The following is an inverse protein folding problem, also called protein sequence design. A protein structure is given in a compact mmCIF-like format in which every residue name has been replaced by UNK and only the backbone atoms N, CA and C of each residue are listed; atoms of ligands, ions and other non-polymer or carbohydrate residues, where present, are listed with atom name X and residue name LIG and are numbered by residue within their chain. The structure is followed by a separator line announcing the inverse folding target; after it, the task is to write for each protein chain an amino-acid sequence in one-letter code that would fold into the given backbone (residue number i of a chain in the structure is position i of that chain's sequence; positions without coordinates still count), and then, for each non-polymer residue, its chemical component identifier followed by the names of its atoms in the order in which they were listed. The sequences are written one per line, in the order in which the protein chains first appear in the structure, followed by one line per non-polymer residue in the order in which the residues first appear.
data_IF_255510149472
#
_entry.id   IF_255510149472
#
_cell.length_a   1.000
_cell.length_b   1.000
_cell.length_c   1.000
_cell.angle_alpha   90.00
_cell.angle_beta   90.00
_cell.angle_gamma   90.00
#
_symmetry.space_group_name_H-M   'P 1'
#
loop_
_entity.id
_entity.type
_entity.pdbx_description
1 polymer ?
#
# COMPACT_ATOMS: atom_id res chain seq x y z
N UNK A 1 -11.44 -4.40 -3.73
CA UNK A 1 -11.64 -3.74 -4.93
C UNK A 1 -12.55 -5.43 -5.60
N UNK A 2 -12.53 -5.29 -6.71
CA UNK A 2 -13.19 -6.15 -7.65
C UNK A 2 -12.09 -7.32 -8.07
N UNK A 3 -10.64 -6.78 -8.00
CA UNK A 3 -9.37 -7.50 -8.31
C UNK A 3 -9.16 -8.90 -7.22
N UNK A 4 -9.44 -8.24 -6.04
CA UNK A 4 -9.34 -9.10 -4.79
C UNK A 4 -10.22 -10.21 -4.90
N UNK A 5 -11.32 -10.03 -5.14
CA UNK A 5 -12.15 -11.45 -5.28
C UNK A 5 -11.63 -12.49 -6.54
N UNK A 6 -11.29 -12.20 -7.59
CA UNK A 6 -10.52 -12.71 -8.28
C UNK A 6 -9.42 -13.30 -8.89
N UNK A 7 -8.39 -12.21 -7.86
CA UNK A 7 -6.92 -13.08 -7.61
C UNK A 7 -7.39 -13.96 -6.40
N UNK A 8 -8.52 -13.76 -5.55
CA UNK A 8 -9.20 -15.06 -4.54
C UNK A 8 -9.61 -16.39 -5.01
N UNK A 9 -10.12 -16.45 -5.53
CA UNK A 9 -10.76 -17.56 -6.46
C UNK A 9 -9.97 -18.19 -7.61
N UNK A 10 -8.35 -17.43 -8.13
CA UNK A 10 -7.72 -18.00 -8.97
C UNK A 10 -6.84 -19.05 -8.42
N UNK A 11 -6.15 -18.18 -6.89
CA UNK A 11 -5.89 -18.79 -5.92
C UNK A 11 -6.31 -19.62 -5.20
N UNK A 12 -7.42 -19.92 -4.89
CA UNK A 12 -8.27 -21.28 -4.65
C UNK A 12 -8.12 -22.31 -5.67
N UNK A 13 -8.40 -21.81 -7.14
CA UNK A 13 -8.24 -23.04 -8.37
C UNK A 13 -7.26 -23.30 -8.66
N UNK A 14 -5.72 -22.57 -8.26
CA UNK A 14 -4.59 -23.06 -7.89
C UNK A 14 -4.56 -23.88 -6.68
N UNK A 15 -4.52 -23.72 -5.82
CA UNK A 15 -4.96 -24.94 -4.79
C UNK A 15 -5.49 -26.55 -4.67
N UNK A 16 -5.82 -25.85 -5.60
CA UNK A 16 -6.80 -27.32 -5.67
C UNK A 16 -6.17 -28.21 -6.84
N UNK A 17 -5.08 -27.65 -7.47
CA UNK A 17 -4.84 -28.23 -8.60
C UNK A 17 -3.30 -28.71 -8.24
N UNK A 18 -3.08 -28.09 -7.72
CA UNK A 18 -1.02 -27.95 -7.46
C UNK A 18 -1.03 -28.68 -6.05
N UNK A 19 0.13 -29.57 -5.73
CA UNK A 19 0.70 -30.44 -4.57
C UNK A 19 0.88 -29.24 -4.10
N UNK A 20 1.15 -29.06 -2.76
CA UNK A 20 1.28 -28.62 -1.66
C UNK A 20 0.56 -26.85 -1.27
N UNK A 21 -0.40 -26.65 -2.15
CA UNK A 21 -1.36 -25.85 -1.72
C UNK A 21 -2.70 -26.41 -0.97
N UNK A 22 -2.74 -27.61 -0.77
CA UNK A 22 -3.49 -28.61 -0.19
C UNK A 22 -4.18 -27.72 0.99
N UNK A 23 -2.74 -26.97 2.09
CA UNK A 23 -3.17 -26.50 3.14
C UNK A 23 -3.74 -25.41 3.16
N UNK A 24 -3.55 -24.32 2.19
CA UNK A 24 -4.06 -23.19 2.26
C UNK A 24 -5.42 -22.68 2.55
N UNK A 25 -5.47 -21.88 3.68
CA UNK A 25 -6.97 -22.08 3.86
C UNK A 25 -7.68 -20.68 3.52
N UNK A 26 -8.77 -20.22 3.46
CA UNK A 26 -9.47 -19.21 2.65
C UNK A 26 -8.72 -17.60 3.26
N UNK A 27 -8.92 -17.66 4.88
CA UNK A 27 -7.66 -16.31 5.08
C UNK A 27 -6.16 -16.18 4.27
N UNK A 28 -5.74 -17.38 4.58
CA UNK A 28 -4.18 -17.28 4.29
C UNK A 28 -4.34 -16.92 2.72
N UNK A 29 -5.11 -17.72 1.77
CA UNK A 29 -5.24 -17.04 0.50
C UNK A 29 -5.59 -15.58 -0.15
N UNK A 30 -6.36 -14.86 0.84
CA UNK A 30 -7.03 -13.61 1.07
C UNK A 30 -5.55 -13.05 1.38
N UNK A 31 -5.16 -12.97 2.34
CA UNK A 31 -3.65 -12.40 2.62
C UNK A 31 -3.21 -12.41 1.80
N UNK A 32 -2.77 -13.40 1.34
CA UNK A 32 -1.56 -13.80 -0.31
C UNK A 32 -1.76 -12.73 -1.02
N UNK A 33 -3.64 -12.90 -1.26
CA UNK A 33 -3.84 -11.75 -2.97
C UNK A 33 -3.86 -10.27 -2.50
N UNK A 34 -4.13 -10.18 -1.19
CA UNK A 34 -3.65 -8.79 -0.28
C UNK A 34 -2.43 -8.47 -0.73
N UNK A 35 -1.34 -9.05 0.09
CA UNK A 35 -0.09 -8.81 -0.54
C UNK A 35 0.30 -8.74 -1.50
N UNK A 36 0.47 -9.61 -2.26
CA UNK A 36 1.03 -9.28 -4.02
C UNK A 36 -0.04 -7.96 -4.92
N UNK A 37 -1.49 -7.85 -4.11
CA UNK A 37 -2.26 -6.38 -5.09
C UNK A 37 -1.67 -5.11 -4.60
N UNK A 38 -0.41 -4.97 -3.98
CA UNK A 38 0.26 -3.64 -3.48
C UNK A 38 1.56 -3.64 -4.31
N UNK A 39 1.35 -2.71 -4.96
CA UNK A 39 2.41 -2.35 -6.46
C UNK A 39 3.07 -1.59 -6.26
N UNK A 40 4.20 -1.62 -6.68
CA UNK A 40 5.60 -0.31 -6.45
C UNK A 40 5.75 0.07 -7.63
N UNK A 41 5.02 1.62 -8.15
CA UNK A 41 5.73 1.86 -9.56
C UNK A 41 6.48 2.68 -9.94
N UNK A 42 7.59 2.65 -8.86
CA UNK A 42 8.94 3.60 -8.69
C UNK A 42 9.59 3.82 -10.02
N UNK A 43 9.77 2.31 -10.99
CA UNK A 43 10.57 2.02 -12.01
C UNK A 43 9.60 2.79 -13.29
N UNK A 44 8.21 2.50 -12.93
CA UNK A 44 7.39 2.87 -13.76
C UNK A 44 6.93 4.55 -14.01
N UNK A 45 7.44 4.85 -12.75
CA UNK A 45 7.14 6.32 -12.68
C UNK A 45 8.27 7.29 -12.96
N UNK A 46 9.58 6.61 -12.78
CA UNK A 46 10.83 7.04 -13.23
C UNK A 46 10.98 7.00 -14.98
N UNK A 47 10.34 6.19 -15.22
CA UNK A 47 10.73 5.65 -16.82
C UNK A 47 9.69 6.70 -17.86
N UNK A 48 8.60 7.15 -16.91
CA UNK A 48 7.30 8.03 -17.10
C UNK A 48 8.18 9.78 -17.50
N UNK A 49 8.79 9.69 -16.28
CA UNK A 49 9.35 11.07 -15.96
C UNK A 49 10.60 11.06 -17.28
N UNK A 50 11.23 10.00 -17.72
CA UNK A 50 12.45 10.54 -18.70
C UNK A 50 11.82 10.23 -19.77
N UNK A 51 10.13 10.03 -20.19
CA UNK A 51 9.63 9.98 -21.53
C UNK A 51 9.07 11.35 -21.57
N UNK A 52 8.85 11.92 -20.69
CA UNK A 52 8.92 13.13 -20.38
C UNK A 52 6.81 13.03 -20.94
N UNK A 53 6.25 12.01 -20.46
CA UNK A 53 4.83 12.12 -20.22
C UNK A 53 4.48 12.64 -19.68
N UNK A 54 2.92 13.18 -19.93
CA UNK A 54 1.85 13.72 -19.33
C UNK A 54 2.25 13.70 -18.03
N UNK A 55 2.10 14.42 -17.50
CA UNK A 55 2.12 14.96 -15.78
C UNK A 55 0.91 14.36 -14.94
N UNK A 56 -0.28 14.81 -15.62
CA UNK A 56 -1.28 14.03 -15.83
C UNK A 56 -1.29 12.49 -14.87
N UNK A 57 -0.36 11.95 -15.90
CA UNK A 57 -0.12 10.64 -15.94
C UNK A 57 0.41 9.87 -15.40
N UNK A 58 1.81 10.54 -15.09
CA UNK A 58 2.32 10.08 -13.91
C UNK A 58 1.61 10.34 -12.67
N UNK A 59 1.15 11.33 -12.50
CA UNK A 59 -0.16 11.62 -11.21
C UNK A 59 -0.78 10.33 -10.71
N UNK A 60 -1.93 9.69 -12.04
CA UNK A 60 -2.45 8.99 -11.69
C UNK A 60 -2.36 7.39 -11.38
N UNK A 61 -0.90 6.99 -12.22
CA UNK A 61 -0.30 6.11 -11.77
C UNK A 61 0.21 6.12 -10.40
N UNK A 62 0.67 7.01 -9.50
CA UNK A 62 1.34 7.69 -8.35
C UNK A 62 0.04 6.94 -7.41
N UNK A 63 -1.20 7.88 -7.90
CA UNK A 63 -2.29 7.94 -7.01
C UNK A 63 -3.16 6.31 -6.79
N UNK A 64 -2.82 5.51 -8.16
CA UNK A 64 -3.74 4.28 -8.02
C UNK A 64 -2.65 3.53 -7.28
N UNK A 65 -1.32 3.69 -6.90
CA UNK A 65 -0.10 2.64 -6.16
C UNK A 65 -0.46 3.18 -4.77
N UNK A 66 -0.75 4.19 -4.50
CA UNK A 66 -0.57 5.01 -2.91
C UNK A 66 -1.88 4.42 -2.67
N UNK A 67 -3.05 4.43 -3.37
CA UNK A 67 -4.29 3.24 -2.60
C UNK A 67 -4.24 2.25 -2.87
N UNK A 68 -3.51 1.47 -4.09
CA UNK A 68 -3.24 -0.17 -3.84
C UNK A 68 -2.19 -0.70 -2.11
N UNK A 69 -1.26 0.22 -2.52
CA UNK A 69 -0.46 0.02 -1.01
C UNK A 69 -1.75 0.28 0.14
N UNK A 70 -2.00 1.20 0.08
CA UNK A 70 -2.81 1.55 1.42
C UNK A 70 -4.03 0.43 1.50
N UNK A 71 -4.74 -0.02 0.47
CA UNK A 71 -6.35 -0.85 0.78
C UNK A 71 -5.86 -1.97 0.76
N UNK A 72 -4.14 -2.85 0.29
CA UNK A 72 -3.34 -3.89 0.51
C UNK A 72 -2.74 -4.41 1.73
N UNK A 73 -2.21 -3.37 2.48
CA UNK A 73 -2.32 -3.51 3.69
C UNK A 73 -3.46 -3.50 4.77
N UNK A 74 -4.53 -2.71 4.66
CA UNK A 74 -5.51 -2.91 5.53
C UNK A 74 -6.03 -4.00 5.23
N UNK A 75 -6.28 -4.45 4.00
CA UNK A 75 -6.72 -6.27 3.54
C UNK A 75 -6.11 -7.32 4.23
N UNK A 76 -5.02 -6.84 3.75
CA UNK A 76 -3.35 -7.81 4.64
C UNK A 76 -3.60 -8.08 5.82
N UNK A 77 -3.64 -7.07 7.07
CA UNK A 77 -4.22 -7.21 8.21
C UNK A 77 -5.29 -7.81 8.40
N UNK A 78 -6.40 -7.67 8.35
CA UNK A 78 -7.78 -8.29 8.26
C UNK A 78 -7.14 -9.68 8.32
N UNK A 79 -7.05 -9.80 7.41
CA UNK A 79 -7.03 -11.62 6.55
C UNK A 79 -5.92 -12.50 7.74
N UNK A 80 -4.87 -11.42 7.56
CA UNK A 80 -4.28 -12.34 8.86
C UNK A 80 -4.52 -11.96 10.20
N UNK A 81 -5.34 -11.44 10.68
CA UNK A 81 -5.85 -11.20 11.65
C UNK A 81 -7.00 -12.80 11.98
N UNK A 82 -7.67 -12.88 10.98
CA UNK A 82 -8.51 -14.16 10.69
C UNK A 82 -7.94 -15.12 10.53
N UNK A 83 -6.91 -15.47 10.18
CA UNK A 83 -5.65 -15.91 9.72
C UNK A 83 -5.13 -16.92 11.81
N UNK A 84 -4.58 -15.71 11.84
CA UNK A 84 -3.98 -16.16 13.55
C UNK A 84 -4.91 -16.11 14.34
N UNK A 85 -6.00 -15.97 14.38
CA UNK A 85 -7.40 -15.95 15.12
C UNK A 85 -8.10 -17.15 15.19
N UNK A 86 -7.79 -17.84 14.16
CA UNK A 86 -8.30 -19.27 13.94
C UNK A 86 -9.62 -19.04 13.86
N UNK A 87 -10.44 -19.93 13.76
CA UNK A 87 -11.99 -20.07 13.83
C UNK A 87 -12.77 -19.49 14.73
N UNK A 88 -12.08 -18.78 15.96
CA UNK A 88 -12.30 -18.45 16.73
C UNK A 88 -13.41 -17.28 17.14
N UNK A 89 -13.18 -16.58 16.48
CA UNK A 89 -14.01 -15.08 16.35
C UNK A 89 -15.72 -14.76 16.42
N UNK A 90 -16.26 -15.34 17.51
CA UNK A 90 -18.00 -14.92 17.38
C UNK A 90 -18.05 -13.36 17.04
N UNK A 91 -17.14 -12.02 16.93
CA UNK A 91 -17.24 -10.95 16.08
C UNK A 91 -17.26 -10.84 14.49
N UNK A 92 -18.57 -10.74 13.90
CA UNK A 92 -18.57 -10.46 12.30
C UNK A 92 -17.26 -10.10 11.76
N UNK A 93 -16.20 -10.18 10.56
CA UNK A 93 -15.17 -9.73 10.85
C UNK A 93 -15.43 -8.65 9.64
N UNK A 94 -16.17 -8.11 9.22
CA UNK A 94 -16.67 -6.47 8.35
C UNK A 94 -16.77 -5.66 9.85
N UNK A 95 -17.36 -5.86 11.04
CA UNK A 95 -17.68 -4.88 12.28
C UNK A 95 -16.02 -4.68 12.51
N UNK A 96 -15.49 -5.73 12.92
CA UNK A 96 -13.74 -5.32 13.23
C UNK A 96 -12.72 -5.01 12.17
N UNK A 97 -13.40 -5.11 10.70
CA UNK A 97 -12.35 -4.12 9.88
C UNK A 97 -12.64 -2.66 10.28
N UNK A 98 -14.32 -2.58 9.97
CA UNK A 98 -15.07 -1.24 10.34
C UNK A 98 -14.42 -0.68 11.06
N UNK A 99 -14.08 -1.13 12.49
CA UNK A 99 -13.81 -0.25 13.64
C UNK A 99 -11.94 -0.08 13.40
N UNK A 100 -11.84 -1.15 13.03
CA UNK A 100 -10.24 -1.08 13.03
C UNK A 100 -9.80 0.25 12.02
N UNK A 101 -10.20 -0.07 10.90
CA UNK A 101 -10.40 1.32 9.93
C UNK A 101 -10.32 2.37 10.35
N UNK A 102 -11.60 2.32 10.55
CA UNK A 102 -12.42 3.70 11.38
C UNK A 102 -11.51 4.48 12.40
N UNK A 103 -11.26 3.85 13.30
CA UNK A 103 -10.66 4.37 14.48
C UNK A 103 -9.26 4.38 14.12
N UNK A 104 -8.33 3.73 13.41
CA UNK A 104 -7.01 4.02 12.98
C UNK A 104 -7.10 5.23 12.49
N UNK A 105 -8.14 5.19 11.37
CA UNK A 105 -7.72 6.30 10.17
C UNK A 105 -8.67 7.95 11.21
N UNK A 106 -9.19 7.52 12.06
CA UNK A 106 -9.58 8.73 12.69
C UNK A 106 -8.17 9.45 13.91
N UNK A 107 -7.95 8.32 14.57
CA UNK A 107 -6.62 8.74 15.25
C UNK A 107 -5.53 9.33 14.42
N UNK A 108 -5.19 9.00 13.45
CA UNK A 108 -3.94 9.72 12.33
C UNK A 108 -4.52 10.69 11.87
N UNK A 109 -5.87 11.02 11.95
CA UNK A 109 -6.43 12.34 11.08
C UNK A 109 -6.13 13.07 12.68
N UNK A 110 -6.71 12.88 13.73
CA UNK A 110 -6.81 13.78 14.63
C UNK A 110 -5.00 13.92 15.09
N UNK A 111 -4.22 13.45 15.40
CA UNK A 111 -2.88 13.20 15.19
C UNK A 111 -2.24 14.41 14.54
N UNK A 112 -2.01 14.06 13.11
CA UNK A 112 -1.72 14.95 12.47
C UNK A 112 -2.29 15.98 12.23
N UNK A 113 -3.73 16.50 12.37
CA UNK A 113 -4.37 17.93 12.49
C UNK A 113 -3.24 18.69 13.75
N UNK A 114 -3.46 18.34 15.04
CA UNK A 114 -3.08 18.88 16.07
C UNK A 114 -1.36 18.93 15.99
N UNK A 115 -0.52 18.10 15.64
CA UNK A 115 0.74 18.39 15.05
C UNK A 115 0.90 19.64 14.16
N UNK A 116 0.23 19.59 13.00
CA UNK A 116 0.18 20.51 12.06
C UNK A 116 -0.44 22.11 12.67
N UNK A 117 -1.65 22.20 13.76
CA UNK A 117 -1.69 23.09 14.76
C UNK A 117 -0.43 23.70 15.62
N UNK A 118 0.32 22.97 15.81
CA UNK A 118 1.30 22.93 17.03
C UNK A 118 2.67 23.83 16.00
N UNK A 119 2.47 22.83 14.91
CA UNK A 119 4.26 23.53 14.05
C UNK A 119 3.30 24.89 13.25
N UNK A 120 2.19 25.08 12.82
CA UNK A 120 2.21 26.89 12.46
C UNK A 120 2.20 27.83 13.27
N UNK A 121 2.15 27.20 14.73
CA UNK A 121 2.26 28.35 15.30
C UNK A 121 3.72 28.71 15.97
N UNK A 122 4.58 27.58 16.17
CA UNK A 122 6.26 27.50 16.11
C UNK A 122 6.38 28.28 15.25
N UNK A 123 7.04 29.36 15.44
CA UNK A 123 8.00 29.81 14.32
C UNK A 123 9.96 29.70 14.21
N UNK A 124 9.90 28.13 14.08
CA UNK A 124 11.04 26.90 14.41
C UNK A 124 11.65 27.14 12.97
N UNK A 125 12.87 26.70 12.68
CA UNK A 125 14.13 26.63 12.42
C UNK A 125 12.88 24.98 11.37
N UNK A 126 13.76 24.63 10.44
CA UNK A 126 13.31 23.82 9.26
C UNK A 126 13.33 22.45 9.81
N UNK A 127 14.43 21.99 10.54
CA UNK A 127 15.15 20.51 11.07
C UNK A 127 14.11 20.29 12.46
N UNK A 128 13.91 21.64 13.48
CA UNK A 128 13.10 21.77 14.07
C UNK A 128 11.62 21.20 13.81
N UNK A 129 10.93 21.52 13.14
CA UNK A 129 9.66 21.17 12.47
C UNK A 129 9.58 19.83 11.89
N UNK A 130 10.18 19.34 11.22
CA UNK A 130 10.56 18.33 10.24
C UNK A 130 10.46 17.32 11.80
N UNK A 131 12.05 17.66 12.46
CA UNK A 131 11.85 16.16 13.48
C UNK A 131 10.48 16.32 14.60
N UNK A 132 9.73 17.39 14.70
CA UNK A 132 8.46 17.21 15.50
C UNK A 132 7.68 16.37 14.72
N UNK A 133 7.44 16.60 13.17
CA UNK A 133 6.77 15.45 12.44
C UNK A 133 6.96 14.20 12.40
N UNK A 134 8.29 13.64 12.29
CA UNK A 134 9.02 12.72 12.43
C UNK A 134 8.40 11.38 13.83
N UNK A 135 8.66 12.57 15.09
CA UNK A 135 8.42 12.33 16.69
C UNK A 135 6.81 11.66 16.46
N UNK A 136 6.27 13.05 15.66
CA UNK A 136 4.61 12.76 15.90
C UNK A 136 4.02 11.20 14.85
N UNK A 137 5.12 10.98 13.70
CA UNK A 137 4.43 10.04 13.17
C UNK A 137 5.16 8.53 13.85
N UNK A 138 5.85 8.48 14.63
CA UNK A 138 5.85 7.04 15.94
C UNK A 138 5.76 7.18 16.64
N UNK A 139 5.50 8.19 17.39
CA UNK A 139 3.94 8.66 18.32
C UNK A 139 2.30 7.95 17.86
N UNK A 140 2.21 8.56 17.35
CA UNK A 140 1.21 7.99 15.88
C UNK A 140 0.71 6.19 15.80
N UNK A 141 1.87 5.67 15.24
CA UNK A 141 2.09 4.36 15.45
C UNK A 141 1.80 3.60 17.09
N UNK A 142 2.89 3.94 17.80
CA UNK A 142 2.70 3.79 19.35
C UNK A 142 1.79 3.62 19.93
N UNK A 143 0.84 4.83 19.45
CA UNK A 143 -0.20 5.12 20.53
C UNK A 143 -1.40 4.40 19.84
N UNK A 144 -1.02 4.26 18.82
CA UNK A 144 -2.45 2.98 18.00
C UNK A 144 -2.17 1.72 18.23
N UNK A 145 -1.17 1.18 18.11
CA UNK A 145 -0.92 0.05 17.98
C UNK A 145 -0.84 -0.81 19.19
N UNK A 146 -0.13 0.18 20.42
CA UNK A 146 0.26 -0.74 21.66
C UNK A 146 -0.99 -0.36 22.50
N UNK A 147 -1.44 1.31 22.44
CA UNK A 147 -2.20 1.70 23.62
C UNK A 147 -3.71 1.80 23.63
N UNK A 148 -3.89 2.07 22.21
CA UNK A 148 -5.42 1.63 21.52
C UNK A 148 -5.62 0.55 20.71
N UNK A 149 -4.99 -0.70 20.85
CA UNK A 149 -5.18 -1.65 20.31
C UNK A 149 -5.90 -1.52 18.87
N UNK A 150 -5.65 -0.73 17.91
CA UNK A 150 -5.79 -0.66 16.45
C UNK A 150 -4.57 -0.22 15.77
N UNK A 151 -4.85 -0.22 14.24
CA UNK A 151 -3.60 -0.46 13.66
C UNK A 151 -2.90 0.72 13.32
N UNK A 152 -1.69 0.56 13.94
CA UNK A 152 -0.55 1.68 13.64
C UNK A 152 -0.14 1.90 12.41
N UNK A 153 -0.24 0.95 11.89
CA UNK A 153 0.26 1.44 9.98
C UNK A 153 -0.97 2.37 9.36
N UNK A 154 -2.48 1.59 9.88
CA UNK A 154 -3.50 2.52 8.88
C UNK A 154 -3.30 4.01 9.75
N UNK A 155 -3.08 4.22 10.67
CA UNK A 155 -3.27 5.78 11.65
C UNK A 155 -1.65 6.41 11.00
N UNK A 156 -0.45 5.70 10.81
CA UNK A 156 0.61 6.36 10.34
C UNK A 156 0.27 6.55 8.83
N UNK A 157 -0.12 5.99 7.97
CA UNK A 157 -0.88 6.59 6.50
C UNK A 157 -1.70 7.73 6.67
N UNK A 158 -2.64 7.56 7.58
CA UNK A 158 -3.51 8.67 7.33
C UNK A 158 -2.91 9.56 8.06
N UNK A 159 -2.15 9.98 9.34
CA UNK A 159 -1.44 11.02 9.39
C UNK A 159 -0.50 11.46 8.65
N UNK A 160 0.24 10.69 7.53
CA UNK A 160 1.13 11.17 6.57
C UNK A 160 0.21 11.58 5.44
N UNK A 161 -0.68 11.20 4.59
CA UNK A 161 -1.60 12.15 4.01
C UNK A 161 -2.19 13.30 4.50
N UNK A 162 -2.99 13.65 6.09
CA UNK A 162 -3.32 14.57 6.15
C UNK A 162 -2.18 15.69 6.41
N UNK A 163 -1.11 15.42 6.97
CA UNK A 163 0.31 16.21 6.84
C UNK A 163 0.61 16.68 5.34
N UNK A 164 0.78 15.71 4.38
CA UNK A 164 0.79 16.46 2.89
C UNK A 164 -0.20 17.02 2.19
N UNK A 165 -1.52 16.66 2.66
CA UNK A 165 -2.65 17.58 2.33
C UNK A 165 -2.82 18.69 2.72
N UNK A 166 -3.39 18.75 4.16
CA UNK A 166 -3.20 20.05 4.93
C UNK A 166 -2.44 20.83 5.42
N UNK A 167 -1.09 20.31 5.86
CA UNK A 167 -0.18 20.67 6.51
C UNK A 167 0.79 21.24 5.78
N UNK A 168 1.04 20.45 4.54
CA UNK A 168 2.61 21.38 3.38
C UNK A 168 1.77 22.80 2.58
N UNK A 169 0.47 23.04 2.45
CA UNK A 169 0.33 24.24 2.03
C UNK A 169 0.41 25.82 3.29
N UNK A 170 0.29 24.82 4.66
CA UNK A 170 0.40 26.02 5.64
C UNK A 170 2.08 26.15 6.00
N UNK A 171 2.85 25.29 5.50
CA UNK A 171 4.37 25.33 5.91
C UNK A 171 5.03 26.63 5.09
N UNK A 172 6.33 27.22 5.46
CA UNK A 172 6.92 27.80 4.50
C UNK A 172 7.41 26.54 3.40
N UNK A 173 7.93 27.10 2.09
CA UNK A 173 8.14 26.63 0.97
C UNK A 173 9.46 26.31 1.54
N UNK A 174 10.21 26.43 2.37
CA UNK A 174 11.91 26.30 2.64
C UNK A 174 11.42 24.76 3.22
N UNK A 175 10.64 24.70 4.46
CA UNK A 175 10.67 23.43 5.37
C UNK A 175 9.61 22.70 4.50
N UNK A 176 9.18 22.71 3.55
CA UNK A 176 8.55 21.74 2.47
C UNK A 176 9.76 21.35 1.68
N UNK A 177 10.55 21.96 0.98
CA UNK A 177 11.35 21.51 0.25
C UNK A 177 12.41 20.69 1.29
N UNK A 178 13.29 20.92 2.52
CA UNK A 178 13.80 20.15 3.28
C UNK A 178 13.35 18.68 3.47
N UNK A 179 11.64 19.07 3.87
CA UNK A 179 10.87 17.81 4.30
C UNK A 179 10.89 16.67 2.92
N UNK A 180 10.61 17.25 1.76
CA UNK A 180 11.15 16.62 0.11
C UNK A 180 12.16 15.48 0.42
N UNK A 181 13.07 16.41 0.48
CA UNK A 181 14.51 15.35 0.31
C UNK A 181 14.86 14.97 1.15
N UNK A 182 14.61 15.10 2.68
CA UNK A 182 14.45 14.12 4.08
C UNK A 182 14.18 13.08 3.60
N UNK A 183 12.41 12.68 3.39
CA UNK A 183 11.54 11.74 3.09
C UNK A 183 11.95 10.88 1.83
N UNK A 184 12.74 11.62 0.65
CA UNK A 184 12.82 11.04 -0.36
C UNK A 184 14.58 9.60 0.07
N UNK A 185 15.10 10.52 1.04
CA UNK A 185 16.33 10.26 1.40
C UNK A 185 15.88 8.64 2.22
N UNK A 186 15.22 9.16 3.66
CA UNK A 186 14.72 8.74 4.25
C UNK A 186 13.72 6.79 3.66
N UNK A 187 12.92 6.97 2.07
CA UNK A 187 12.44 6.47 1.69
C UNK A 187 13.58 5.26 0.84
N UNK A 188 14.77 6.00 0.27
CA UNK A 188 15.75 5.37 -0.44
C UNK A 188 16.73 4.85 0.77
N UNK A 189 16.82 4.79 1.66
CA UNK A 189 17.46 4.65 3.22
C UNK A 189 16.15 2.41 2.92
N UNK A 190 14.85 3.04 2.98
CA UNK A 190 14.11 2.44 3.65
C UNK A 190 14.32 0.74 2.85
N UNK A 191 13.32 1.61 1.51
CA UNK A 191 13.52 0.28 0.46
C UNK A 191 14.91 -0.43 -0.06
N UNK A 192 15.83 0.60 0.08
CA UNK A 192 17.37 -0.78 0.19
C UNK A 192 17.62 -1.46 1.61
N UNK A 193 17.25 -1.04 2.84
CA UNK A 193 16.99 -2.41 4.08
C UNK A 193 15.99 -3.02 3.39
N UNK A 194 15.24 -2.95 2.67
CA UNK A 194 14.59 -3.87 2.31
C UNK A 194 14.49 -5.37 1.25
N UNK A 195 14.99 -4.47 0.31
CA UNK A 195 15.34 -5.17 -0.66
C UNK A 195 16.67 -6.06 -0.13
N UNK A 196 17.89 -5.74 0.63
CA UNK A 196 18.79 -6.27 1.54
C UNK A 196 17.86 -7.68 1.88
N UNK A 197 17.36 -7.14 3.22
CA UNK A 197 16.31 -8.28 3.93
C UNK A 197 15.49 -9.25 2.93
N UNK A 198 14.96 -8.74 2.59
CA UNK A 198 14.61 -9.89 1.40
C UNK A 198 15.20 -10.55 0.79
N UNK A 199 16.28 -10.38 0.27
CA UNK A 199 17.44 -11.27 -0.42
C UNK A 199 17.86 -12.01 0.68
N UNK A 200 18.13 -11.83 1.60
CA UNK A 200 18.59 -12.78 2.21
C UNK A 200 17.51 -13.77 3.02
N UNK A 201 16.31 -13.35 2.83
CA UNK A 201 15.07 -14.36 3.40
C UNK A 201 15.09 -15.30 2.56
N UNK A 202 15.19 -14.67 1.03
CA UNK A 202 14.71 -15.35 -0.08
C UNK A 202 15.95 -16.86 -0.11
N UNK A 203 17.46 -16.21 -0.12
CA UNK A 203 18.61 -17.02 -0.15
C UNK A 203 18.65 -17.87 0.94
N UNK A 204 18.21 -17.68 1.67
CA UNK A 204 17.90 -19.01 3.28
C UNK A 204 16.80 -19.40 3.44
N UNK A 205 15.50 -18.97 2.73
CA UNK A 205 14.16 -19.70 2.93
C UNK A 205 13.71 -20.04 1.72
N UNK A 206 14.11 -19.94 0.56
CA UNK A 206 13.57 -20.53 -0.86
C UNK A 206 14.69 -21.51 -1.36
N UNK A 207 13.89 -22.79 -1.36
CA UNK A 207 14.28 -24.06 -2.10
C UNK A 207 14.22 -23.77 -3.75
N UNK A 208 15.22 -23.42 -4.72
CA UNK A 208 15.52 -23.39 -5.89
C UNK A 208 14.78 -24.95 -6.75
N UNK A 209 13.74 -25.01 -7.08
CA UNK A 209 12.66 -26.65 -7.44
C UNK A 209 12.98 -25.78 -8.90
N UNK A 210 12.88 -26.71 -10.38
CA UNK A 210 11.78 -25.98 -11.45
C UNK A 210 10.60 -26.19 -10.94
N UNK A 211 10.23 -26.94 -10.02
CA UNK A 211 8.25 -27.37 -9.80
C UNK A 211 7.92 -25.95 -8.87
N UNK A 212 8.72 -24.85 -8.34
CA UNK A 212 9.01 -23.93 -7.70
C UNK A 212 8.72 -22.56 -8.92
N UNK A 213 9.74 -22.91 -9.57
CA UNK A 213 9.87 -21.61 -10.25
C UNK A 213 9.07 -21.96 -11.75
N UNK A 214 8.78 -23.01 -11.89
CA UNK A 214 7.23 -22.89 -13.10
C UNK A 214 5.88 -22.77 -12.18
N UNK A 215 5.65 -22.69 -11.04
CA UNK A 215 4.53 -22.09 -10.47
C UNK A 215 4.80 -20.59 -10.39
N UNK A 216 6.13 -20.02 -9.79
CA UNK A 216 5.91 -18.51 -10.06
C UNK A 216 5.50 -17.92 -11.23
N UNK A 217 6.39 -18.90 -12.10
CA UNK A 217 5.86 -17.85 -13.39
C UNK A 217 4.27 -18.12 -13.83
N UNK A 218 4.00 -19.27 -13.49
CA UNK A 218 2.41 -19.29 -13.24
C UNK A 218 1.28 -18.18 -12.89
N UNK A 219 1.49 -17.85 -11.67
CA UNK A 219 1.37 -17.06 -10.99
C UNK A 219 1.82 -15.82 -11.33
N UNK A 220 2.79 -15.23 -11.96
CA UNK A 220 3.05 -13.59 -12.47
C UNK A 220 2.21 -13.86 -13.73
N UNK A 221 2.06 -14.80 -14.63
CA UNK A 221 1.59 -14.10 -15.78
C UNK A 221 0.16 -14.42 -15.67
N UNK A 222 -0.74 -15.10 -14.51
CA UNK A 222 -2.06 -15.17 -14.46
C UNK A 222 -2.28 -13.45 -13.53
N UNK A 223 -1.09 -13.15 -12.90
CA UNK A 223 -1.68 -11.90 -12.14
C UNK A 223 -1.90 -10.70 -13.21
N UNK A 224 -0.81 -10.80 -14.10
CA UNK A 224 -1.05 -9.75 -15.30
C UNK A 224 -2.05 -9.93 -15.93
N UNK A 225 -2.68 -10.98 -16.37
CA UNK A 225 -3.73 -11.38 -17.28
C UNK A 225 -5.13 -10.72 -16.54
N UNK A 226 -5.34 -10.73 -15.14
CA UNK A 226 -6.14 -10.60 -14.33
C UNK A 226 -6.10 -9.14 -14.14
N UNK A 227 -4.98 -8.17 -14.22
CA UNK A 227 -4.64 -6.81 -14.00
C UNK A 227 -4.90 -6.73 -15.29
N UNK A 228 -4.77 -6.80 -16.72
CA UNK A 228 -5.05 -6.87 -18.12
C UNK A 228 -7.02 -6.72 -18.36
N UNK A 229 -7.26 -7.78 -17.45
CA UNK A 229 -9.20 -7.73 -17.95
C UNK A 229 -9.69 -6.95 -16.89
N UNK A 230 -8.70 -6.39 -15.85
CA UNK A 230 -9.69 -5.42 -14.73
C UNK A 230 -9.75 -4.05 -15.17
N UNK A 231 -8.21 -3.91 -16.41
CA UNK A 231 -8.14 -2.47 -16.74
C UNK A 231 -9.10 -2.22 -18.14
N UNK A 232 -9.33 -3.55 -18.63
CA UNK A 232 -10.31 -3.59 -20.09
C UNK A 232 -11.31 -3.39 -19.50
N UNK A 233 -11.87 -4.03 -18.22
CA UNK A 233 -13.20 -4.22 -17.83
C UNK A 233 -13.68 -2.69 -17.49
N UNK A 234 -12.74 -1.74 -16.76
CA UNK A 234 -12.74 -0.57 -16.29
C UNK A 234 -12.72 0.49 -17.26
N UNK A 235 -12.30 0.12 -18.41
CA UNK A 235 -12.41 1.45 -19.47
C UNK A 235 -13.26 1.63 -20.03
N UNK A 236 -14.23 1.21 -19.87
CA UNK A 236 -15.41 1.54 -21.22
C UNK A 236 -16.19 2.91 -19.89
N UNK A 237 -16.01 2.32 -18.65
CA UNK A 237 -16.62 3.57 -17.26
C UNK A 237 -15.76 4.69 -17.51
N UNK A 238 -14.69 4.42 -17.27
CA UNK A 238 -13.12 5.23 -16.78
C UNK A 238 -13.71 6.45 -18.48
N UNK A 239 -13.92 5.77 -19.85
CA UNK A 239 -13.97 6.59 -20.51
C UNK A 239 -15.53 7.79 -20.71
N UNK A 240 -16.04 7.04 -20.13
CA UNK A 240 -17.64 7.64 -19.98
C UNK A 240 -17.46 8.67 -18.73
N UNK A 241 -17.01 8.64 -17.51
CA UNK A 241 -16.79 9.58 -16.24
C UNK A 241 -16.01 10.11 -17.36
N UNK A 242 -15.21 10.85 -17.99
CA UNK A 242 -14.36 12.03 -18.73
C UNK A 242 -13.12 11.52 -18.13
N UNK A 243 -12.55 10.67 -18.06
CA UNK A 243 -11.47 10.49 -16.91
C UNK A 243 -10.68 9.84 -18.44
N UNK A 244 -10.89 10.14 -19.83
CA UNK A 244 -10.25 9.43 -20.75
C UNK A 244 -8.71 8.74 -20.86
N UNK A 245 -8.15 7.24 -20.04
CA UNK A 245 -6.79 7.12 -20.84
C UNK A 245 -7.18 6.50 -22.07
N UNK A 246 -6.27 7.54 -23.14
CA UNK A 246 -5.75 6.61 -24.64
C UNK A 246 -5.75 5.02 -23.80
N UNK A 247 -5.98 4.48 -25.22
CA UNK A 247 -5.62 3.04 -25.03
C UNK A 247 -4.21 2.58 -24.87
N UNK A 248 -3.47 3.41 -25.28
CA UNK A 248 -1.78 3.08 -25.09
C UNK A 248 -1.52 3.09 -23.67
N UNK A 249 -2.33 4.14 -22.98
CA UNK A 249 -1.94 4.51 -21.12
C UNK A 249 -2.71 3.33 -20.50
N UNK A 250 -3.66 2.96 -20.90
CA UNK A 250 -4.46 1.64 -20.19
C UNK A 250 -3.49 0.51 -20.57
N UNK A 251 -2.73 0.26 -21.63
CA UNK A 251 -2.00 -0.44 -22.19
C UNK A 251 -0.75 -0.47 -20.82
N UNK A 252 -0.24 0.66 -20.92
CA UNK A 252 1.14 0.91 -19.73
C UNK A 252 0.76 0.44 -18.70
N UNK A 253 -0.52 0.67 -18.07
CA UNK A 253 -0.85 0.40 -16.61
C UNK A 253 -1.20 -1.09 -16.31
N UNK A 254 -1.35 -1.96 -17.34
CA UNK A 254 -1.20 -3.52 -17.16
C UNK A 254 0.00 -3.62 -16.99
N UNK A 255 1.13 -3.27 -16.64
CA UNK A 255 2.62 -3.94 -17.09
C UNK A 255 3.10 -2.94 -15.19
#
# INVERSE_FOLDING_TARGET
GLGDVYKRQLMMGVATFIPGFESWTWAFALMFGALISATDPVAVVALLHELKTSKRFSTLVDAESLLNDGTGIVCFMLFFGAYAAGEATHASPVITFIREVGLSTLLGFLLARIVIWFITRINSEEMVQNSVIILAAYLTFILSQYYLGVSGVIALVAFGLTVTYVGKPRLKPQVNTFMEHFWELLTYIANTLIFILVGVVIAEKVDFSWGALGVLILIYIALNLIRFAMIMLLYPVMKRLGYGLTRRESVILTW
#
